data_IF_576912718682
#
_entry.id   IF_576912718682
#
_cell.length_a   1.000
_cell.length_b   1.000
_cell.length_c   1.000
_cell.angle_alpha   90.00
_cell.angle_beta   90.00
_cell.angle_gamma   90.00
#
_symmetry.space_group_name_H-M   'P 1'
#
loop_
_entity.id
_entity.type
_entity.pdbx_description
1 polymer ?
#
# COMPACT_ATOMS: atom_id res chain seq x y z
N UNK A 1 9.28 4.71 31.08
CA UNK A 1 10.16 4.21 30.11
C UNK A 1 10.13 4.70 29.19
N UNK A 2 10.46 5.49 28.32
CA UNK A 2 10.33 6.05 26.70
C UNK A 2 11.14 5.05 25.63
N UNK A 3 10.28 4.50 25.70
CA UNK A 3 10.89 3.61 24.25
C UNK A 3 10.88 4.97 22.84
N UNK A 4 12.04 5.47 22.58
CA UNK A 4 12.37 5.98 21.26
C UNK A 4 11.96 5.05 20.37
N UNK A 5 11.28 5.50 18.94
CA UNK A 5 10.92 4.61 18.55
C UNK A 5 12.12 4.39 17.50
N UNK A 6 12.11 3.27 17.18
CA UNK A 6 12.95 2.42 16.40
C UNK A 6 12.77 2.70 15.02
N UNK A 7 14.26 3.73 14.59
CA UNK A 7 14.13 4.27 13.35
C UNK A 7 14.40 3.27 12.36
N UNK A 8 13.37 2.11 12.01
CA UNK A 8 12.93 1.31 11.04
C UNK A 8 13.65 1.52 9.51
N UNK A 9 14.95 1.65 9.74
CA UNK A 9 15.41 1.99 7.97
C UNK A 9 14.54 0.87 6.93
N UNK A 10 14.04 1.47 5.83
CA UNK A 10 13.48 1.13 5.18
C UNK A 10 14.40 -0.03 4.04
N UNK A 11 13.86 -1.38 3.90
CA UNK A 11 15.17 -2.15 3.51
C UNK A 11 15.51 -1.97 2.16
N UNK A 12 17.39 -2.08 2.45
CA UNK A 12 18.40 -0.87 1.21
C UNK A 12 18.02 -2.15 -0.10
N UNK A 13 17.18 -3.59 0.30
CA UNK A 13 16.91 -3.87 -1.60
C UNK A 13 15.58 -3.66 -1.76
N UNK A 14 14.55 -3.32 -1.38
CA UNK A 14 13.68 -2.85 -2.00
C UNK A 14 13.48 -2.01 -2.11
N UNK A 15 13.83 -1.25 -3.77
CA UNK A 15 14.37 0.11 -4.02
C UNK A 15 13.67 0.13 -5.38
N UNK A 16 13.10 1.13 -5.96
CA UNK A 16 12.78 0.99 -7.16
C UNK A 16 13.89 0.72 -8.54
N UNK A 17 15.22 1.07 -7.95
CA UNK A 17 16.71 0.85 -8.61
C UNK A 17 16.60 -1.20 -9.14
N UNK A 18 16.20 -1.47 -7.83
CA UNK A 18 16.50 -3.14 -7.41
C UNK A 18 14.92 -3.95 -8.09
N UNK A 19 13.99 -3.48 -8.87
CA UNK A 19 13.00 -3.60 -8.98
C UNK A 19 13.20 -3.46 -10.77
N UNK A 20 13.24 -4.86 -11.59
CA UNK A 20 13.10 -5.20 -12.64
C UNK A 20 11.81 -5.26 -13.33
N UNK A 21 11.45 -3.92 -13.97
CA UNK A 21 10.31 -3.44 -14.83
C UNK A 21 9.42 -4.50 -15.45
N UNK A 22 10.25 -5.53 -16.28
CA UNK A 22 9.32 -5.90 -17.14
C UNK A 22 8.25 -5.79 -17.93
N UNK A 23 7.28 -6.55 -17.89
CA UNK A 23 5.88 -6.16 -18.35
C UNK A 23 5.25 -5.17 -17.31
N UNK A 24 5.73 -5.03 -15.71
CA UNK A 24 5.33 -4.45 -14.55
C UNK A 24 5.79 -2.71 -14.84
N UNK A 25 6.36 -2.36 -15.76
CA UNK A 25 6.91 -1.03 -16.05
C UNK A 25 5.80 0.26 -15.84
N UNK A 26 4.55 -0.24 -16.20
CA UNK A 26 3.36 1.01 -15.63
C UNK A 26 2.87 0.87 -14.44
N UNK A 27 2.96 0.06 -13.95
CA UNK A 27 2.69 -0.09 -12.34
C UNK A 27 3.53 1.11 -11.53
N UNK A 28 5.25 0.04 -12.31
CA UNK A 28 6.23 0.72 -11.28
C UNK A 28 6.36 2.73 -11.84
N UNK A 29 6.06 3.33 -12.68
CA UNK A 29 5.66 4.56 -12.75
C UNK A 29 4.66 5.35 -12.27
N UNK A 30 3.70 4.33 -12.15
CA UNK A 30 2.60 5.33 -10.94
C UNK A 30 2.95 4.99 -9.68
N UNK A 31 3.69 4.30 -9.07
CA UNK A 31 4.17 3.88 -7.69
C UNK A 31 5.30 5.37 -7.51
N UNK A 32 6.35 5.41 -8.67
CA UNK A 32 7.45 6.08 -8.77
C UNK A 32 6.62 7.48 -8.54
N UNK A 33 5.55 7.94 -9.14
CA UNK A 33 4.65 9.03 -9.29
C UNK A 33 4.17 9.57 -7.89
N UNK A 34 3.47 8.31 -7.73
CA UNK A 34 2.69 8.43 -6.38
C UNK A 34 4.07 8.91 -5.03
N UNK A 35 5.30 7.94 -5.12
CA UNK A 35 6.36 8.64 -4.09
C UNK A 35 6.25 9.97 -3.86
N UNK A 36 6.34 10.81 -5.18
CA UNK A 36 6.53 11.52 -4.86
C UNK A 36 6.29 13.47 -5.22
N UNK A 37 4.92 12.81 -5.66
CA UNK A 37 3.89 14.00 -6.07
C UNK A 37 2.47 13.81 -5.15
N UNK A 38 2.13 15.02 -4.86
CA UNK A 38 1.16 15.16 -4.06
C UNK A 38 -0.51 14.91 -4.65
N UNK A 39 -0.07 15.52 -5.98
CA UNK A 39 -1.63 15.28 -6.85
C UNK A 39 -1.57 13.15 -7.41
N UNK A 40 -0.83 12.49 -7.19
CA UNK A 40 -0.60 11.32 -8.00
C UNK A 40 -2.11 10.59 -7.31
N UNK A 41 -2.54 9.84 -8.61
CA UNK A 41 -3.50 8.89 -8.07
C UNK A 41 -3.05 8.08 -6.89
N UNK A 42 -4.01 7.30 -6.02
CA UNK A 42 -4.01 6.30 -5.28
C UNK A 42 -3.96 5.17 -6.13
N UNK A 43 -3.18 4.02 -5.36
CA UNK A 43 -2.65 2.57 -6.22
C UNK A 43 -3.46 1.81 -5.83
N UNK A 44 -4.01 0.42 -6.02
CA UNK A 44 -4.35 -0.77 -5.52
C UNK A 44 -3.17 -1.50 -6.83
N UNK A 45 -2.39 -2.00 -6.25
CA UNK A 45 -1.47 -2.76 -7.07
C UNK A 45 -2.55 -4.55 -6.81
N UNK A 46 -2.39 -5.54 -7.86
CA UNK A 46 -3.12 -6.41 -7.81
C UNK A 46 -2.24 -7.64 -8.73
N UNK A 47 -2.50 -8.71 -8.14
CA UNK A 47 -1.68 -10.01 -8.65
C UNK A 47 -1.08 -11.19 -7.66
N UNK A 48 -0.73 -11.91 -8.27
CA UNK A 48 -0.18 -13.36 -7.76
C UNK A 48 0.73 -13.02 -6.48
N UNK A 49 0.84 -14.19 -5.59
CA UNK A 49 2.33 -14.13 -4.88
C UNK A 49 3.29 -13.66 -5.36
N UNK A 50 4.60 -13.15 -5.13
CA UNK A 50 5.82 -13.17 -5.98
C UNK A 50 5.98 -12.00 -7.30
N UNK A 51 4.81 -11.24 -7.25
CA UNK A 51 4.81 -10.84 -8.14
C UNK A 51 5.61 -8.89 -7.81
N UNK A 52 6.28 -8.83 -6.55
CA UNK A 52 7.30 -7.52 -6.16
C UNK A 52 5.99 -6.88 -5.84
N UNK A 53 4.86 -7.06 -5.51
CA UNK A 53 3.71 -5.79 -4.57
C UNK A 53 4.57 -5.40 -3.42
N UNK A 54 4.98 -6.14 -2.48
CA UNK A 54 5.69 -5.52 -1.80
C UNK A 54 6.72 -4.72 -1.70
N UNK A 55 7.83 -4.91 -2.46
CA UNK A 55 8.75 -4.71 -3.22
C UNK A 55 8.28 -3.13 -3.44
N UNK A 56 7.14 -2.81 -3.87
CA UNK A 56 6.92 -1.57 -5.29
C UNK A 56 6.09 -0.66 -3.30
N UNK A 57 5.84 -1.37 -2.68
CA UNK A 57 5.63 -0.39 -1.92
C UNK A 57 6.18 -0.25 -0.73
N UNK A 58 6.94 -0.71 -0.41
CA UNK A 58 8.27 -0.71 0.66
C UNK A 58 9.09 0.80 -0.18
N UNK A 59 9.31 0.38 -1.48
CA UNK A 59 10.25 1.50 -2.66
C UNK A 59 9.52 2.61 -2.64
N UNK A 60 8.09 2.62 -2.24
CA UNK A 60 7.22 4.34 -2.83
C UNK A 60 7.60 4.72 -1.81
N UNK A 61 6.93 4.11 -0.09
CA UNK A 61 7.37 4.79 0.90
C UNK A 61 9.22 4.91 1.65
N UNK A 62 9.94 4.21 0.79
CA UNK A 62 10.98 4.91 0.83
C UNK A 62 11.44 6.05 0.09
N UNK A 63 10.98 6.12 -1.26
CA UNK A 63 11.34 7.44 -2.08
C UNK A 63 10.37 8.67 -1.79
N UNK A 64 9.36 8.48 -0.90
CA UNK A 64 8.82 9.45 0.14
C UNK A 64 9.81 9.96 0.76
N UNK A 65 10.25 8.93 1.58
CA UNK A 65 11.36 9.72 3.17
C UNK A 65 12.10 9.89 2.20
N UNK A 66 13.00 9.41 1.56
CA UNK A 66 14.14 10.54 0.82
C UNK A 66 14.03 11.60 0.40
N UNK A 67 12.74 12.22 -0.17
CA UNK A 67 12.07 13.10 -0.69
C UNK A 67 11.36 13.99 0.24
N UNK A 68 11.68 13.55 2.00
CA UNK A 68 11.43 14.90 3.01
C UNK A 68 9.84 14.41 3.59
N UNK A 69 8.54 13.65 3.01
CA UNK A 69 8.13 13.36 3.07
C UNK A 69 7.57 12.05 4.09
N UNK A 70 6.79 11.92 5.27
CA UNK A 70 6.50 11.38 6.29
C UNK A 70 5.86 10.33 5.57
N UNK A 71 6.42 8.37 5.78
CA UNK A 71 5.85 7.55 5.05
C UNK A 71 5.64 6.31 6.06
N UNK A 72 4.21 5.50 5.74
CA UNK A 72 4.30 4.42 6.52
C UNK A 72 3.84 3.20 5.58
N UNK A 73 4.42 1.84 6.14
CA UNK A 73 3.88 0.67 5.65
C UNK A 73 3.48 -0.49 6.67
N UNK A 74 2.65 -0.77 6.20
CA UNK A 74 1.26 -1.46 7.26
C UNK A 74 1.12 -3.25 6.89
N UNK A 75 1.23 -4.17 6.85
CA UNK A 75 1.50 -5.01 6.47
C UNK A 75 0.47 -6.19 7.34
N UNK A 76 -1.04 -6.03 6.50
CA UNK A 76 -2.30 -6.18 7.35
C UNK A 76 -1.93 -7.62 7.33
N UNK A 77 -1.80 -8.65 6.96
CA UNK A 77 -1.60 -10.16 7.19
C UNK A 77 -0.52 -10.70 8.39
N UNK A 78 0.29 -9.63 8.25
CA UNK A 78 1.19 -10.03 9.60
C UNK A 78 1.19 -9.29 11.06
N UNK A 79 0.26 -8.62 10.92
CA UNK A 79 -0.53 -7.76 12.52
C UNK A 79 -0.74 -8.71 13.69
N UNK A 80 0.06 -8.40 14.71
CA UNK A 80 0.02 -9.01 15.68
C UNK A 80 -1.48 -8.45 16.85
N UNK A 81 -2.49 -8.89 17.13
CA UNK A 81 -3.30 -7.96 17.91
C UNK A 81 -4.66 -7.31 16.93
N UNK A 82 -5.29 -6.26 17.02
CA UNK A 82 -6.84 -6.13 16.23
C UNK A 82 -5.89 -5.56 15.12
N UNK A 83 -6.37 -5.82 14.51
CA UNK A 83 -6.28 -5.01 12.63
C UNK A 83 -6.65 -3.34 12.99
N UNK A 84 -7.46 -3.19 13.27
CA UNK A 84 -8.54 -1.82 13.01
C UNK A 84 -7.62 -0.87 13.81
N UNK A 85 -7.27 -0.74 15.13
CA UNK A 85 -6.28 -0.66 15.90
C UNK A 85 -5.16 -0.14 15.00
N UNK A 86 -4.29 -0.84 14.41
CA UNK A 86 -3.63 -0.68 13.64
C UNK A 86 -3.41 0.59 12.46
N UNK A 87 -4.74 -0.03 11.98
CA UNK A 87 -5.38 0.74 10.14
C UNK A 87 -5.40 2.14 10.63
N UNK A 88 -6.12 2.37 12.28
CA UNK A 88 -6.21 4.22 12.74
C UNK A 88 -5.08 4.37 13.21
N UNK A 89 -3.93 3.63 13.79
CA UNK A 89 -2.82 4.42 13.97
C UNK A 89 -1.83 4.91 12.95
N UNK A 90 -1.80 4.46 11.57
CA UNK A 90 -0.95 4.98 10.51
C UNK A 90 -1.47 6.50 9.75
N UNK A 91 -2.58 6.62 10.37
CA UNK A 91 -2.97 8.03 9.53
C UNK A 91 -2.28 9.50 10.20
N UNK A 92 -1.98 10.64 9.22
CA UNK A 92 -1.55 11.61 9.65
C UNK A 92 -0.15 11.67 8.61
N UNK A 93 0.21 10.36 8.16
CA UNK A 93 1.62 10.31 7.45
C UNK A 93 1.28 10.93 6.06
N UNK A 94 2.26 11.28 5.11
CA UNK A 94 2.20 12.01 3.81
C UNK A 94 1.62 11.13 2.81
N UNK A 95 2.16 9.88 2.94
CA UNK A 95 2.57 8.83 2.03
C UNK A 95 1.95 7.10 3.13
N UNK A 96 0.82 6.71 2.86
CA UNK A 96 0.44 5.22 3.74
C UNK A 96 0.16 4.08 2.54
N UNK A 97 1.09 2.94 2.68
CA UNK A 97 1.13 1.94 2.08
C UNK A 97 0.24 0.67 2.75
N UNK A 98 -0.85 0.12 2.32
CA UNK A 98 -1.15 -1.26 2.92
C UNK A 98 -1.05 -2.39 1.94
N UNK A 99 -0.24 -2.94 2.36
CA UNK A 99 0.14 -4.47 2.12
C UNK A 99 -1.16 -5.62 2.39
N UNK A 100 -1.34 -6.35 1.60
CA UNK A 100 -2.31 -8.03 1.65
C UNK A 100 -3.83 -7.21 2.24
N UNK A 101 -4.35 -6.25 1.67
CA UNK A 101 -5.79 -5.90 1.31
C UNK A 101 -6.33 -7.42 1.75
N UNK A 102 -6.78 -8.50 0.60
CA UNK A 102 -7.24 -9.32 1.66
C UNK A 102 -7.43 -10.06 2.72
N UNK A 103 -6.55 -9.46 3.28
CA UNK A 103 -6.13 -10.18 5.12
C UNK A 103 -7.51 -9.76 5.78
N UNK A 104 -8.06 -8.58 5.46
CA UNK A 104 -9.19 -7.91 6.09
C UNK A 104 -11.02 -8.13 5.46
N UNK A 105 -10.73 -8.96 4.58
CA UNK A 105 -12.35 -8.86 3.59
C UNK A 105 -12.89 -9.82 4.68
N UNK A 106 -13.70 -9.52 4.86
CA UNK A 106 -14.91 -10.46 6.08
C UNK A 106 -14.82 -9.54 7.62
N UNK A 107 -13.75 -9.22 7.77
CA UNK A 107 -13.41 -8.72 9.20
C UNK A 107 -13.82 -7.03 9.11
N UNK A 108 -15.23 -7.17 9.64
CA UNK A 108 -16.05 -5.65 9.94
C UNK A 108 -15.22 -4.42 10.04
N UNK A 109 -14.58 -4.84 11.49
CA UNK A 109 -14.37 -3.60 12.45
C UNK A 109 -12.93 -3.38 11.69
N UNK A 110 -12.01 -3.87 10.95
CA UNK A 110 -11.15 -3.58 10.00
C UNK A 110 -11.28 -2.92 8.83
N UNK A 111 -12.42 -3.26 8.08
CA UNK A 111 -12.95 -2.61 6.82
C UNK A 111 -13.47 -1.11 7.12
N UNK A 112 -14.12 -0.98 7.97
CA UNK A 112 -14.81 0.41 8.50
C UNK A 112 -13.48 1.24 9.07
N UNK A 113 -12.23 0.37 9.86
CA UNK A 113 -11.47 1.47 10.21
C UNK A 113 -10.44 1.57 9.13
N UNK A 114 -10.20 0.78 7.85
CA UNK A 114 -9.50 1.73 6.12
C UNK A 114 -10.03 2.41 5.34
N UNK A 115 -11.74 2.38 5.45
CA UNK A 115 -12.73 3.21 4.95
C UNK A 115 -12.63 4.52 5.80
N UNK A 116 -12.11 4.69 6.93
CA UNK A 116 -12.68 5.80 7.85
C UNK A 116 -11.02 6.23 7.19
N UNK A 117 -10.11 5.49 7.43
CA UNK A 117 -8.62 6.10 7.22
C UNK A 117 -8.53 6.95 5.84
N UNK A 118 -9.04 6.19 4.73
CA UNK A 118 -9.41 6.55 3.52
C UNK A 118 -9.75 7.86 3.22
N UNK A 119 -10.90 7.84 3.76
CA UNK A 119 -11.87 9.25 3.82
C UNK A 119 -10.78 10.56 4.90
N UNK A 120 -10.42 10.17 5.52
CA UNK A 120 -9.19 11.05 6.38
C UNK A 120 -7.97 11.43 5.52
N UNK A 121 -7.54 9.95 4.92
CA UNK A 121 -6.47 10.63 3.87
C UNK A 121 -6.86 11.41 2.31
N UNK A 122 -7.80 11.36 2.47
CA UNK A 122 -8.47 12.53 1.48
C UNK A 122 -8.92 14.10 1.97
N UNK A 123 -9.03 14.27 2.99
CA UNK A 123 -8.99 15.01 3.66
C UNK A 123 -7.92 15.94 4.06
N UNK A 124 -6.99 15.33 4.52
CA UNK A 124 -5.61 15.93 4.30
C UNK A 124 -4.43 15.97 3.53
N UNK A 125 -5.06 15.40 2.03
CA UNK A 125 -4.07 15.26 1.00
C UNK A 125 -3.00 13.92 0.48
N UNK A 126 -3.08 13.06 1.42
CA UNK A 126 -2.16 12.31 1.87
C UNK A 126 -2.41 10.77 0.42
N UNK A 127 -1.30 10.82 0.49
CA UNK A 127 -1.50 9.36 -0.56
C UNK A 127 -1.68 8.15 -0.20
N UNK A 128 -2.32 7.40 -0.74
CA UNK A 128 -2.94 6.00 -0.01
C UNK A 128 -2.35 4.72 -1.23
N UNK A 129 -1.72 3.70 -0.80
CA UNK A 129 -1.36 3.02 -1.74
C UNK A 129 -1.72 1.74 -0.94
N UNK A 130 -1.85 0.89 -1.96
CA UNK A 130 -2.45 -0.76 -1.33
C UNK A 130 -2.15 -1.89 -2.16
N UNK A 131 -2.00 -2.81 -1.70
CA UNK A 131 -1.25 -4.40 -2.68
C UNK A 131 -2.70 -5.53 -2.08
N UNK A 132 -2.83 -6.08 -2.79
CA UNK A 132 -4.03 -7.10 -2.97
C UNK A 132 -3.13 -7.98 -3.66
N UNK A 133 -3.81 -9.66 -3.70
CA UNK A 133 -3.62 -10.86 -4.13
C UNK A 133 -4.72 -10.38 -5.58
N UNK A 134 -5.93 -9.51 -5.44
CA UNK A 134 -7.08 -9.65 -6.59
C UNK A 134 -7.24 -8.25 -6.72
N UNK A 135 -7.82 -8.19 -7.78
CA UNK A 135 -8.81 -6.50 -8.08
C UNK A 135 -9.14 -6.68 -6.62
N UNK A 136 -9.84 -5.30 -6.30
CA UNK A 136 -10.76 -4.94 -5.09
C UNK A 136 -11.83 -5.74 -5.55
N UNK A 137 -12.89 -5.26 -6.53
CA UNK A 137 -14.05 -6.00 -6.76
C UNK A 137 -14.10 -7.61 -6.70
N UNK A 138 -12.63 -8.47 -6.88
CA UNK A 138 -12.61 -9.72 -6.41
C UNK A 138 -12.62 -10.12 -4.90
N UNK A 139 -12.13 -9.35 -3.88
CA UNK A 139 -11.51 -9.17 -3.18
C UNK A 139 -13.22 -9.53 -2.12
N UNK A 140 -13.44 -10.81 -0.60
CA UNK A 140 -14.67 -10.71 0.19
C UNK A 140 -14.81 -9.67 0.48
N UNK A 141 -14.58 -8.21 0.73
CA UNK A 141 -14.77 -7.27 1.25
C UNK A 141 -16.85 -7.21 1.40
N UNK A 142 -17.00 -7.07 2.65
CA UNK A 142 -18.32 -6.76 3.30
C UNK A 142 -18.68 -5.16 3.31
N UNK A 143 -18.03 -4.22 3.31
CA UNK A 143 -18.41 -3.10 3.48
C UNK A 143 -18.82 -2.31 1.92
N UNK A 144 -19.98 -2.23 1.39
CA UNK A 144 -19.85 -1.74 0.56
C UNK A 144 -19.28 -0.18 -0.39
N UNK A 145 -19.19 0.36 0.75
CA UNK A 145 -18.62 1.80 0.92
C UNK A 145 -17.10 1.30 0.55
N UNK A 146 -16.89 1.04 1.28
CA UNK A 146 -15.12 0.33 1.07
C UNK A 146 -14.45 0.05 -0.09
N UNK A 147 -15.43 -0.74 -0.83
CA UNK A 147 -15.61 -1.59 -2.03
C UNK A 147 -15.90 -0.74 -2.93
N UNK A 148 -16.57 0.76 -3.28
CA UNK A 148 -16.51 1.81 -4.01
C UNK A 148 -15.32 2.64 -4.21
N UNK A 149 -14.60 2.89 -2.74
CA UNK A 149 -13.56 3.72 -2.65
C UNK A 149 -12.68 3.18 -3.61
N UNK A 150 -11.87 1.59 -3.22
CA UNK A 150 -10.99 1.07 -3.46
C UNK A 150 -11.30 0.63 -5.10
N UNK A 151 -12.18 0.72 -5.75
CA UNK A 151 -12.60 0.52 -6.84
C UNK A 151 -12.81 1.95 -7.72
N UNK A 152 -12.42 3.12 -7.15
CA UNK A 152 -11.83 4.25 -7.82
C UNK A 152 -10.64 4.59 -7.23
N UNK A 153 -9.79 4.01 -6.94
CA UNK A 153 -8.74 4.14 -7.20
C UNK A 153 -7.97 3.25 -8.47
N UNK A 154 -6.73 3.86 -8.84
CA UNK A 154 -6.05 3.40 -9.77
C UNK A 154 -5.69 1.74 -9.42
N UNK A 155 -6.15 1.28 -10.45
CA UNK A 155 -5.80 -0.24 -10.45
C UNK A 155 -4.59 -0.84 -11.01
N UNK A 156 -3.58 -1.07 -10.81
CA UNK A 156 -2.30 -1.34 -11.52
C UNK A 156 -2.13 -2.92 -11.45
N UNK A 157 -2.52 -3.92 -12.11
CA UNK A 157 -1.76 -5.26 -12.46
C UNK A 157 -0.97 -5.39 -12.18
N UNK A 158 0.08 -6.40 -11.25
CA UNK A 158 1.36 -7.15 -11.30
C UNK A 158 1.01 -8.33 -12.17
N UNK A 159 2.17 -8.58 -12.46
CA UNK A 159 2.42 -10.06 -13.30
C UNK A 159 3.66 -10.44 -12.54
N UNK A 160 3.87 -12.17 -11.99
CA UNK A 160 5.31 -12.42 -12.02
C UNK A 160 6.21 -11.82 -12.72
N UNK A 161 7.55 -12.52 -12.43
CA UNK A 161 8.50 -11.91 -13.23
C UNK A 161 8.46 -13.48 -13.80
N UNK A 162 9.06 -13.26 -15.09
CA UNK A 162 9.53 -14.49 -15.89
C UNK A 162 10.18 -15.39 -15.03
N UNK A 163 10.38 -16.85 -15.36
CA UNK A 163 12.15 -17.16 -14.83
C UNK A 163 13.22 -17.01 -15.52
N UNK A 164 13.28 -15.87 -16.58
CA UNK A 164 14.32 -15.03 -16.91
C UNK A 164 14.62 -13.87 -16.19
N UNK A 165 13.82 -13.23 -15.90
CA UNK A 165 13.70 -12.23 -14.98
C UNK A 165 14.13 -12.15 -13.77
N UNK A 166 14.27 -13.02 -13.37
CA UNK A 166 14.03 -13.32 -11.46
C UNK A 166 15.27 -13.36 -11.01
#
# INVERSE_FOLDING_TARGET
MDQLPLSLRWPRQQRFEHFAPGANAAALALLQRAAREDDAPWVVLAGPASSGKTHLLVAACQAASEAGRSAQYLPLAGLRGPREAAIRGVAGSALIALDDLQAIAGDRAAEHALFDLYNRCRAEGATLLFAADAPPAQLALTLPDLRSRLGACTLAPLKPLDDAER
#
